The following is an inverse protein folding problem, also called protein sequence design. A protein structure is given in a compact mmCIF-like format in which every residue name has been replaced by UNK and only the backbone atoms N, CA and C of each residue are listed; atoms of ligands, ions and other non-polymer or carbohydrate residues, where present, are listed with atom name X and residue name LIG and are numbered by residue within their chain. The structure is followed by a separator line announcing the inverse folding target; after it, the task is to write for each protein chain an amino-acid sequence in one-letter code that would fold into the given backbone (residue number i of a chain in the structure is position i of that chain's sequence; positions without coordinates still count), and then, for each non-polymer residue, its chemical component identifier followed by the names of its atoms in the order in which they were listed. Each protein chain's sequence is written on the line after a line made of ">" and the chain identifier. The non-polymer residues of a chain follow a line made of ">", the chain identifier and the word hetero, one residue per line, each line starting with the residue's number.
data_IF_010132337734
#
_entry.id   IF_010132337734
#
_cell.length_a   1.000
_cell.length_b   1.000
_cell.length_c   1.000
_cell.angle_alpha   90.00
_cell.angle_beta   90.00
_cell.angle_gamma   90.00
#
_symmetry.space_group_name_H-M   'P 1'
#
loop_
_entity.id
_entity.type
_entity.pdbx_description
1 polymer ?
#
# COMPACT_ATOMS: atom_id res chain seq x y z
N UNK A 1 -23.69 -5.71 -34.09
CA UNK A 1 -24.09 -5.72 -32.81
C UNK A 1 -23.26 -4.71 -32.36
N UNK A 2 -23.14 -4.28 -31.39
CA UNK A 2 -22.25 -3.04 -30.61
C UNK A 2 -21.62 -3.63 -29.72
N UNK A 3 -20.00 -3.87 -29.58
CA UNK A 3 -19.77 -4.26 -27.92
C UNK A 3 -19.38 -2.88 -27.66
N UNK A 4 -19.93 -2.85 -26.31
CA UNK A 4 -19.54 -2.34 -24.69
C UNK A 4 -17.89 -2.38 -24.71
N UNK A 5 -17.14 -1.24 -24.74
CA UNK A 5 -15.64 -1.08 -24.41
C UNK A 5 -15.36 -0.71 -23.23
N UNK A 6 -15.09 -1.44 -21.91
CA UNK A 6 -14.16 -1.10 -20.90
C UNK A 6 -13.10 -0.14 -20.94
N UNK A 7 -12.63 1.14 -20.96
CA UNK A 7 -11.68 1.81 -20.30
C UNK A 7 -11.31 1.93 -19.28
N UNK A 8 -10.17 1.31 -18.63
CA UNK A 8 -10.18 1.51 -17.21
C UNK A 8 -9.62 2.83 -16.88
N UNK A 9 -10.14 3.75 -15.75
CA UNK A 9 -9.87 4.46 -15.27
C UNK A 9 -8.21 5.06 -15.60
N UNK A 10 -7.72 5.83 -15.83
CA UNK A 10 -6.37 5.92 -15.86
C UNK A 10 -5.49 5.24 -13.89
N UNK A 11 -4.79 3.95 -13.77
CA UNK A 11 -4.71 3.40 -12.57
C UNK A 11 -3.70 5.26 -12.03
N UNK A 12 -4.47 5.55 -11.20
CA UNK A 12 -3.74 6.67 -10.44
C UNK A 12 -2.02 5.74 -9.65
N UNK A 13 -1.31 6.38 -10.42
CA UNK A 13 -0.06 5.46 -10.24
C UNK A 13 0.20 5.03 -8.60
N UNK A 14 0.40 6.34 -7.89
CA UNK A 14 0.38 6.91 -6.49
C UNK A 14 -0.91 6.73 -5.67
N UNK A 15 -1.59 5.41 -5.61
CA UNK A 15 -2.54 4.62 -4.86
C UNK A 15 -2.34 3.58 -4.34
N UNK A 16 -2.46 3.63 -2.68
CA UNK A 16 -2.49 1.80 -2.07
C UNK A 16 -4.05 1.79 -1.50
N UNK A 17 -4.55 0.62 -1.78
CA UNK A 17 -5.85 -0.24 -1.83
C UNK A 17 -5.46 -0.79 -0.72
N UNK A 18 -6.41 -0.15 0.49
CA UNK A 18 -6.86 -1.48 2.11
C UNK A 18 -8.10 -1.60 1.40
N UNK A 19 -8.35 -3.41 1.44
CA UNK A 19 -9.35 -3.97 1.19
C UNK A 19 -9.11 -4.89 2.82
N UNK A 20 -10.19 -6.12 3.18
CA UNK A 20 -10.30 -7.10 3.98
C UNK A 20 -9.14 -7.19 4.61
N UNK A 21 -8.09 -7.79 3.52
CA UNK A 21 -7.12 -9.02 3.97
C UNK A 21 -5.56 -8.49 3.71
N UNK A 22 -5.89 -7.46 2.39
CA UNK A 22 -4.59 -6.71 2.16
C UNK A 22 -4.46 -5.48 2.15
N UNK A 23 -3.34 -4.89 2.21
CA UNK A 23 -2.78 -3.53 1.53
C UNK A 23 -1.80 -3.74 0.17
N UNK A 24 -2.83 -3.06 -0.93
CA UNK A 24 -2.10 -3.67 -2.17
C UNK A 24 -1.47 -2.19 -2.60
N UNK A 25 -0.78 -1.81 -3.14
CA UNK A 25 0.31 -1.32 -3.99
C UNK A 25 -0.06 -1.16 -4.99
N UNK A 26 0.32 0.42 -5.66
CA UNK A 26 0.20 0.52 -6.93
C UNK A 26 1.32 0.02 -8.02
N UNK A 27 1.13 -1.13 -9.02
CA UNK A 27 2.09 -1.53 -9.64
C UNK A 27 3.47 -1.11 -9.45
N UNK A 28 3.57 0.30 -9.86
CA UNK A 28 4.21 1.33 -10.29
C UNK A 28 5.02 1.49 -8.68
N UNK A 29 4.42 1.83 -7.92
CA UNK A 29 5.06 2.32 -6.61
C UNK A 29 5.95 0.11 -6.13
N UNK A 30 5.03 -0.23 -6.32
CA UNK A 30 5.42 -1.41 -5.31
C UNK A 30 7.31 -2.12 -6.49
N UNK A 31 7.27 -2.33 -7.92
CA UNK A 31 7.88 -1.61 -8.21
C UNK A 31 9.37 -1.06 -7.92
N UNK A 32 9.30 0.21 -7.22
CA UNK A 32 10.45 1.08 -6.40
C UNK A 32 10.61 0.66 -5.47
N UNK A 33 10.39 -0.37 -4.53
CA UNK A 33 11.20 -1.31 -3.41
C UNK A 33 12.09 -2.04 -4.05
N UNK A 34 13.34 -2.11 -3.39
CA UNK A 34 14.48 -3.08 -3.91
C UNK A 34 13.87 -4.32 -3.00
N UNK A 35 12.93 -4.22 -2.23
CA UNK A 35 13.21 -6.28 -1.78
C UNK A 35 11.45 -6.40 -1.83
N UNK A 36 11.27 -7.48 -1.57
CA UNK A 36 9.94 -8.30 -1.16
C UNK A 36 9.82 -8.59 -0.04
N UNK A 37 10.32 -7.91 0.85
CA UNK A 37 10.22 -8.00 2.14
C UNK A 37 9.94 -6.74 2.40
N UNK A 38 8.89 -6.29 3.38
CA UNK A 38 9.13 -4.79 4.22
C UNK A 38 8.35 -5.16 5.39
N UNK A 39 8.70 -3.85 5.97
CA UNK A 39 7.66 -3.60 7.47
C UNK A 39 6.90 -1.91 7.68
N UNK A 40 5.90 -2.47 8.22
CA UNK A 40 5.29 -1.42 8.09
C UNK A 40 4.94 -0.78 9.60
N UNK A 41 4.93 0.47 9.59
CA UNK A 41 4.56 1.26 10.49
C UNK A 41 3.54 2.36 10.64
N UNK A 42 3.10 2.99 11.55
CA UNK A 42 2.13 3.95 11.37
C UNK A 42 2.13 4.83 12.48
N UNK A 43 1.83 6.06 11.85
CA UNK A 43 2.07 7.27 12.68
C UNK A 43 0.64 7.78 12.95
N UNK A 44 0.26 7.37 14.43
CA UNK A 44 -1.45 8.29 15.00
C UNK A 44 -1.52 9.07 14.60
N UNK A 45 -0.46 10.35 14.82
CA UNK A 45 -0.97 11.79 15.02
C UNK A 45 -0.67 12.21 13.55
N UNK A 46 -0.09 12.02 12.36
CA UNK A 46 -0.01 12.11 11.09
C UNK A 46 -0.58 11.30 10.57
N UNK A 47 -1.57 10.17 11.11
CA UNK A 47 -2.52 9.41 10.51
C UNK A 47 -1.59 8.73 8.65
N UNK A 48 -0.32 8.57 8.58
CA UNK A 48 0.40 8.19 7.52
C UNK A 48 1.11 6.68 8.42
N UNK A 49 0.75 5.84 7.02
CA UNK A 49 1.04 4.52 7.33
C UNK A 49 2.69 4.51 6.54
N UNK A 50 3.43 3.86 6.88
CA UNK A 50 5.14 3.57 6.03
C UNK A 50 5.03 2.28 5.90
N UNK A 51 5.40 2.23 4.29
CA UNK A 51 6.03 0.40 4.05
C UNK A 51 7.14 1.02 3.44
N UNK A 52 7.98 0.23 3.92
CA UNK A 52 9.50 0.27 4.07
C UNK A 52 10.00 -1.16 3.09
N UNK A 53 10.86 -0.78 2.44
CA UNK A 53 11.87 -1.98 2.33
C UNK A 53 12.61 -2.86 3.33
N UNK A 54 12.74 -4.34 3.28
CA UNK A 54 13.76 -4.57 4.23
C UNK A 54 14.33 -5.57 3.78
N UNK A 55 15.76 -6.01 4.31
CA UNK A 55 16.67 -6.76 3.34
C UNK A 55 16.27 -8.39 4.66
N UNK A 56 16.13 -8.33 5.93
CA UNK A 56 16.07 -9.69 6.74
C UNK A 56 14.24 -9.42 7.67
N UNK A 57 13.35 -10.45 7.82
CA UNK A 57 12.45 -10.67 8.76
C UNK A 57 10.92 -9.71 7.81
N UNK A 58 10.52 -9.06 8.56
CA UNK A 58 9.03 -7.90 7.90
C UNK A 58 8.12 -9.09 7.23
N UNK A 59 7.17 -8.68 6.47
CA UNK A 59 5.96 -9.21 5.91
C UNK A 59 6.32 -9.28 4.44
N UNK A 60 5.99 -10.70 3.58
CA UNK A 60 6.06 -10.84 2.50
C UNK A 60 4.91 -9.49 1.51
N UNK A 61 6.08 -8.95 0.77
CA UNK A 61 5.29 -8.38 -0.45
C UNK A 61 5.16 -9.30 -1.88
N UNK A 62 4.12 -9.60 -1.78
CA UNK A 62 3.93 -10.56 -2.66
C UNK A 62 3.06 -9.91 -4.27
N UNK A 63 4.04 -9.72 -5.22
CA UNK A 63 3.71 -8.78 -6.47
C UNK A 63 3.65 -7.41 -5.72
N UNK A 64 2.33 -6.70 -5.41
CA UNK A 64 2.02 -5.74 -5.00
C UNK A 64 1.01 -5.86 -3.97
N UNK A 65 1.31 -7.28 -3.20
CA UNK A 65 -0.02 -7.17 -2.03
C UNK A 65 1.07 -7.70 -0.51
N UNK A 66 0.35 -7.01 0.48
CA UNK A 66 0.91 -7.72 1.70
C UNK A 66 -0.30 -8.12 2.31
N UNK A 67 -0.32 -9.13 3.27
CA UNK A 67 -1.20 -9.87 3.65
C UNK A 67 -1.17 -8.48 5.39
N UNK A 68 -2.88 -7.94 5.08
CA UNK A 68 -2.68 -7.06 6.04
C UNK A 68 -3.88 -7.21 7.75
N UNK A 69 -4.67 -8.27 7.81
CA UNK A 69 -5.35 -9.03 8.70
C UNK A 69 -4.20 -8.55 10.23
N UNK A 70 -3.00 -8.94 10.29
CA UNK A 70 -1.91 -8.51 11.51
C UNK A 70 -2.05 -7.42 11.79
N UNK A 71 -1.91 -6.23 10.59
CA UNK A 71 -1.63 -4.83 10.13
C UNK A 71 -2.71 -3.94 11.02
N UNK A 72 -3.73 -4.44 10.71
CA UNK A 72 -5.04 -3.76 10.95
C UNK A 72 -5.93 -4.11 11.79
N UNK A 73 -5.07 -5.18 12.69
CA UNK A 73 -6.02 -5.37 14.26
C UNK A 73 -4.83 -4.74 14.54
N UNK A 74 -3.72 -4.60 14.61
CA UNK A 74 -2.23 -4.39 15.77
C UNK A 74 -2.38 -2.25 15.50
N UNK A 75 -2.90 -2.14 14.80
CA UNK A 75 -2.79 -0.12 14.29
C UNK A 75 -4.45 0.35 14.63
N UNK A 76 -5.05 -0.61 14.53
CA UNK A 76 -7.08 -0.41 14.83
C UNK A 76 -7.58 0.11 13.30
N UNK A 77 -6.83 -0.28 12.25
CA UNK A 77 -7.31 0.10 11.48
C UNK A 77 -8.39 -0.64 10.04
N UNK A 78 -9.06 -1.82 11.06
CA UNK A 78 -10.08 -2.75 10.18
C UNK A 78 -11.23 -1.98 9.54
N UNK A 79 -11.48 -0.58 9.96
CA UNK A 79 -12.60 -0.22 9.65
C UNK A 79 -12.14 1.11 8.24
N UNK A 80 -10.80 1.21 7.85
CA UNK A 80 -9.99 1.87 7.45
C UNK A 80 -9.97 1.37 5.82
N UNK A 81 -11.13 1.11 5.19
CA UNK A 81 -10.97 0.53 3.82
C UNK A 81 -10.80 1.63 2.90
N UNK A 82 -10.27 1.34 1.27
CA UNK A 82 -10.60 2.47 0.67
C UNK A 82 -9.20 2.75 -0.22
N UNK A 83 -9.53 3.75 -1.05
CA UNK A 83 -7.99 3.90 -2.19
C UNK A 83 -7.15 5.12 -0.88
N UNK A 84 -5.77 4.92 -0.91
CA UNK A 84 -5.48 5.72 -0.11
C UNK A 84 -3.94 6.79 -1.34
N UNK A 85 -4.07 7.82 -1.17
CA UNK A 85 -2.99 8.66 -1.80
C UNK A 85 -1.76 7.92 -1.01
N UNK A 86 -0.10 7.64 -1.94
CA UNK A 86 1.12 7.36 -1.35
C UNK A 86 1.90 7.87 -2.17
N UNK A 87 2.97 8.44 -1.80
CA UNK A 87 4.26 8.92 -2.50
C UNK A 87 5.67 7.78 -1.94
N UNK A 88 6.31 7.82 -2.91
CA UNK A 88 7.80 7.24 -2.70
C UNK A 88 8.53 8.34 -2.00
N UNK A 89 9.72 7.72 -1.30
CA UNK A 89 10.35 8.29 -0.90
C UNK A 89 12.12 7.14 -0.69
N UNK A 90 12.81 7.81 -2.07
CA UNK A 90 13.78 7.25 -2.16
C UNK A 90 14.66 6.94 -1.21
N UNK A 91 15.16 8.50 -0.01
CA UNK A 91 15.92 8.53 0.59
C UNK A 91 15.81 7.02 2.03
N UNK A 92 14.51 7.00 2.55
CA UNK A 92 13.95 6.21 3.05
C UNK A 92 13.66 4.36 2.73
N UNK A 93 13.81 4.55 0.93
CA UNK A 93 13.20 3.51 0.73
C UNK A 93 12.11 2.95 0.63
N UNK A 94 10.98 3.77 1.03
CA UNK A 94 9.85 3.75 2.04
C UNK A 94 8.73 4.46 0.83
N UNK A 95 7.48 3.45 1.11
CA UNK A 95 6.03 4.41 0.64
C UNK A 95 5.47 4.96 1.54
N UNK A 96 4.93 6.02 2.13
CA UNK A 96 4.49 6.54 2.47
C UNK A 96 2.72 7.05 2.41
N UNK A 97 1.49 6.27 2.52
CA UNK A 97 0.05 6.35 2.81
C UNK A 97 -0.43 7.23 3.21
N UNK A 98 -1.05 7.40 3.08
CA UNK A 98 -1.76 9.24 3.50
C UNK A 98 -3.09 8.50 3.89
N UNK A 99 -3.88 8.97 5.24
CA UNK A 99 -5.20 8.27 5.41
C UNK A 99 -5.58 9.28 6.68
N UNK A 100 -5.39 10.61 6.43
CA UNK A 100 -5.92 11.74 6.78
C UNK A 100 -7.45 11.81 6.07
N UNK A 101 -7.77 11.13 4.89
CA UNK A 101 -9.12 11.46 4.09
C UNK A 101 -10.35 10.75 5.23
#
# INVERSE_FOLDING_TARGET
>A
MAFEVYKPRSSRENVVAFTKHHIRLGVKLAAKLSSNRVEVAYDRDTQELRIKAVNEGGLLLNKNKIGARGIFKFFDLEGKKGNYEARFDPQEEAIFVDMSQ
#
